data_IF_199824972187
#
_entry.id   IF_199824972187
#
_cell.length_a   1.000
_cell.length_b   1.000
_cell.length_c   1.000
_cell.angle_alpha   90.00
_cell.angle_beta   90.00
_cell.angle_gamma   90.00
#
_symmetry.space_group_name_H-M   'P 1'
#
loop_
_entity.id
_entity.type
_entity.pdbx_description
1 polymer ?
#
# COMPACT_ATOMS: atom_id res chain seq x y z
N UNK A 1 -15.63 4.90 -3.74
CA UNK A 1 -15.30 6.23 -3.62
C UNK A 1 -14.97 6.67 -2.28
N UNK A 2 -13.90 7.15 -1.92
CA UNK A 2 -13.99 7.58 -0.41
C UNK A 2 -15.16 8.49 0.28
N UNK A 3 -15.77 8.64 1.03
CA UNK A 3 -16.38 9.75 1.53
C UNK A 3 -16.27 9.94 3.05
N UNK A 4 -15.71 11.44 3.28
CA UNK A 4 -15.32 11.69 4.83
C UNK A 4 -16.68 12.63 4.89
N UNK A 5 -17.07 12.62 6.42
CA UNK A 5 -18.04 14.08 6.38
C UNK A 5 -17.01 14.63 8.01
N UNK A 6 -17.40 15.43 7.81
CA UNK A 6 -16.65 16.98 9.13
C UNK A 6 -17.32 16.18 9.70
N UNK A 7 -16.45 16.46 10.92
CA UNK A 7 -17.69 16.70 12.30
C UNK A 7 -17.92 18.46 12.63
N UNK A 8 -18.52 18.37 13.37
CA UNK A 8 -18.70 20.21 14.05
C UNK A 8 -17.84 20.31 14.81
N UNK A 9 -17.01 19.69 15.41
CA UNK A 9 -15.88 19.86 16.51
C UNK A 9 -14.45 19.21 15.95
N UNK A 10 -14.33 19.17 14.85
CA UNK A 10 -13.03 18.66 13.70
C UNK A 10 -12.31 20.15 13.36
N UNK A 11 -11.39 20.55 13.94
CA UNK A 11 -10.49 21.20 12.39
C UNK A 11 -10.41 20.76 11.11
N UNK A 12 -10.47 21.39 10.63
CA UNK A 12 -10.13 21.35 8.71
C UNK A 12 -8.70 20.46 8.32
N UNK A 13 -7.91 20.33 9.23
CA UNK A 13 -6.85 19.86 8.88
C UNK A 13 -6.82 18.70 9.00
N UNK A 14 -7.46 18.06 9.94
CA UNK A 14 -7.68 16.52 10.40
C UNK A 14 -8.42 16.11 9.86
N UNK A 15 -9.63 16.67 9.15
CA UNK A 15 -11.00 15.97 7.87
C UNK A 15 -10.08 15.55 6.92
N UNK A 16 -9.51 16.73 6.28
CA UNK A 16 -8.03 16.25 4.99
C UNK A 16 -7.40 15.61 5.16
N UNK A 17 -6.68 15.21 6.44
CA UNK A 17 -5.63 14.42 6.51
C UNK A 17 -6.15 12.87 6.50
N UNK A 18 -7.90 13.14 7.24
CA UNK A 18 -8.78 11.41 7.08
C UNK A 18 -9.18 11.24 5.36
N UNK A 19 -9.21 12.15 4.75
CA UNK A 19 -9.49 11.91 3.55
C UNK A 19 -8.34 11.74 2.52
N UNK A 20 -7.07 11.87 2.81
CA UNK A 20 -6.16 11.64 1.94
C UNK A 20 -5.99 10.36 2.31
N UNK A 21 -5.98 10.09 3.58
CA UNK A 21 -5.75 8.69 4.16
C UNK A 21 -6.72 7.15 3.49
N UNK A 22 -8.26 8.13 3.46
CA UNK A 22 -9.12 7.35 2.99
C UNK A 22 -8.96 7.00 1.46
N UNK A 23 -8.62 7.74 0.83
CA UNK A 23 -7.81 7.98 -0.65
C UNK A 23 -7.29 7.15 -0.73
N UNK A 24 -5.95 7.17 0.16
CA UNK A 24 -4.69 6.00 -0.21
C UNK A 24 -5.34 4.63 0.21
N UNK A 25 -5.94 4.00 1.16
CA UNK A 25 -6.31 2.92 1.56
C UNK A 25 -7.33 2.49 0.60
N UNK A 26 -8.04 3.38 -0.08
CA UNK A 26 -8.80 2.96 -1.54
C UNK A 26 -8.25 2.67 -2.51
N UNK A 27 -6.87 3.21 -2.34
CA UNK A 27 -5.85 2.76 -3.47
C UNK A 27 -6.73 3.11 -4.98
N UNK A 28 -7.29 4.43 -4.73
CA UNK A 28 -7.68 5.21 -5.99
C UNK A 28 -6.74 5.29 -7.37
N UNK A 29 -5.18 6.38 -6.52
CA UNK A 29 -3.89 6.49 -7.41
C UNK A 29 -3.21 5.31 -7.60
N UNK A 30 -3.47 4.24 -6.88
CA UNK A 30 -2.38 3.20 -7.89
C UNK A 30 -3.40 2.55 -9.09
N UNK A 31 -4.56 2.64 -8.70
CA UNK A 31 -5.61 2.54 -9.80
C UNK A 31 -5.71 2.86 -11.26
N UNK A 32 -5.51 4.18 -11.13
CA UNK A 32 -5.69 5.43 -12.05
C UNK A 32 -4.33 4.58 -12.81
N UNK A 33 -2.96 4.81 -12.12
CA UNK A 33 -2.13 4.29 -12.76
C UNK A 33 -1.56 2.95 -13.50
N UNK A 34 -2.60 2.13 -12.77
CA UNK A 34 -2.42 0.70 -13.31
C UNK A 34 -3.39 0.77 -14.76
N UNK A 35 -3.99 1.76 -14.86
CA UNK A 35 -5.16 1.92 -15.93
C UNK A 35 -5.00 2.66 -16.90
N UNK A 36 -3.57 3.44 -16.67
CA UNK A 36 -3.18 4.17 -17.66
C UNK A 36 -2.89 4.12 -19.23
N UNK A 37 -2.24 2.39 -18.99
CA UNK A 37 -1.83 1.26 -20.09
C UNK A 37 -2.01 0.36 -20.44
N UNK A 38 -2.55 -0.64 -20.98
CA UNK A 38 -2.99 -2.13 -21.17
C UNK A 38 -1.73 -2.47 -20.84
N UNK A 39 -1.78 -3.74 -19.94
CA UNK A 39 -0.67 -4.84 -19.57
C UNK A 39 -0.84 -5.80 -19.91
N UNK A 40 -0.37 -6.63 -20.65
CA UNK A 40 -0.65 -7.89 -21.17
C UNK A 40 -0.67 -9.14 -20.29
N UNK A 41 -1.87 -9.67 -19.69
CA UNK A 41 -2.10 -10.44 -19.13
C UNK A 41 -0.41 -11.47 -18.35
N UNK A 42 0.24 -11.76 -19.81
CA UNK A 42 1.34 -12.27 -19.05
C UNK A 42 2.34 -11.20 -18.01
N UNK A 43 2.30 -10.38 -18.59
CA UNK A 43 3.38 -9.06 -17.99
C UNK A 43 2.65 -9.02 -16.52
N UNK A 44 1.47 -8.65 -16.52
CA UNK A 44 0.26 -8.90 -14.67
C UNK A 44 0.79 -9.98 -13.88
N UNK A 45 1.12 -10.96 -14.89
CA UNK A 45 1.31 -12.58 -13.95
C UNK A 45 3.08 -12.25 -13.56
N UNK A 46 3.93 -11.63 -14.44
CA UNK A 46 5.46 -11.99 -13.85
C UNK A 46 5.75 -10.79 -12.93
N UNK A 47 4.77 -10.02 -12.93
CA UNK A 47 4.98 -8.68 -12.33
C UNK A 47 4.13 -9.21 -10.71
N UNK A 48 3.37 -9.66 -10.84
CA UNK A 48 2.69 -10.03 -9.68
C UNK A 48 3.68 -11.05 -8.95
N UNK A 49 4.31 -12.12 -9.27
CA UNK A 49 4.64 -13.14 -9.13
C UNK A 49 6.52 -12.55 -8.58
N UNK A 50 7.27 -11.58 -9.10
CA UNK A 50 8.34 -11.29 -8.71
C UNK A 50 8.18 -10.45 -7.65
N UNK A 51 6.98 -9.53 -7.30
CA UNK A 51 6.36 -9.41 -6.35
C UNK A 51 6.56 -10.01 -4.82
N UNK A 52 5.82 -11.31 -5.51
CA UNK A 52 5.48 -12.42 -4.11
C UNK A 52 7.03 -12.52 -4.11
N UNK A 53 8.15 -13.07 -4.74
CA UNK A 53 9.42 -13.77 -4.28
C UNK A 53 10.09 -12.24 -3.44
N UNK A 54 9.66 -10.98 -3.90
CA UNK A 54 10.58 -10.01 -3.25
C UNK A 54 10.19 -9.73 -1.97
N UNK A 55 8.69 -9.85 -1.51
CA UNK A 55 8.11 -9.91 -0.07
C UNK A 55 8.52 -10.91 0.52
N UNK A 56 8.47 -12.53 0.20
CA UNK A 56 9.16 -13.30 0.72
C UNK A 56 10.64 -13.12 1.52
N UNK A 57 11.34 -13.24 0.68
CA UNK A 57 12.92 -12.75 0.80
C UNK A 57 13.23 -11.39 1.95
N UNK A 58 12.09 -10.85 1.58
CA UNK A 58 12.37 -9.45 2.42
C UNK A 58 11.60 -9.84 3.93
N UNK A 59 10.65 -10.73 3.95
CA UNK A 59 10.41 -11.44 5.82
C UNK A 59 11.73 -12.18 6.51
N UNK A 60 11.74 -12.73 5.31
CA UNK A 60 12.92 -13.93 5.96
C UNK A 60 13.89 -13.03 6.60
N UNK A 61 14.95 -12.23 5.52
CA UNK A 61 15.84 -11.23 6.32
C UNK A 61 15.59 -10.36 7.38
N UNK A 62 14.19 -9.98 7.64
CA UNK A 62 13.10 -9.23 8.55
C UNK A 62 13.50 -10.40 10.18
N UNK A 63 13.52 -11.49 9.58
CA UNK A 63 13.66 -12.66 10.71
C UNK A 63 14.41 -13.04 11.31
N UNK A 64 15.82 -13.38 10.30
CA UNK A 64 17.13 -13.21 11.09
C UNK A 64 17.85 -12.46 11.29
N UNK A 65 17.61 -10.89 11.15
CA UNK A 65 18.22 -9.71 12.18
C UNK A 65 17.37 -9.85 13.25
N UNK A 66 16.05 -10.18 13.18
CA UNK A 66 15.34 -10.65 14.56
C UNK A 66 15.91 -11.06 15.54
N UNK A 67 15.63 -12.55 14.98
CA UNK A 67 16.91 -13.48 15.64
C UNK A 67 17.86 -13.27 16.03
N UNK A 68 19.09 -12.67 15.39
CA UNK A 68 20.19 -12.31 15.65
C UNK A 68 20.13 -10.85 16.76
N UNK A 69 19.30 -10.33 16.75
CA UNK A 69 18.80 -9.61 17.93
C UNK A 69 18.87 -10.08 19.02
N UNK A 70 18.00 -10.84 19.56
CA UNK A 70 17.24 -11.29 20.34
C UNK A 70 18.58 -12.44 21.08
N UNK A 71 19.53 -12.74 20.43
CA UNK A 71 20.95 -13.66 20.60
C UNK A 71 21.86 -13.34 21.41
N UNK A 72 22.35 -11.39 21.32
CA UNK A 72 22.48 -10.60 22.09
C UNK A 72 21.59 -10.12 22.84
#
# INVERSE_FOLDING_TARGET
MPTVRVKENESFDIAMRRFKRSCEKAGVLTEIRRREFYEKPTSVRKRKAAAAVKRHLKKISREQARMQQRRY
#
